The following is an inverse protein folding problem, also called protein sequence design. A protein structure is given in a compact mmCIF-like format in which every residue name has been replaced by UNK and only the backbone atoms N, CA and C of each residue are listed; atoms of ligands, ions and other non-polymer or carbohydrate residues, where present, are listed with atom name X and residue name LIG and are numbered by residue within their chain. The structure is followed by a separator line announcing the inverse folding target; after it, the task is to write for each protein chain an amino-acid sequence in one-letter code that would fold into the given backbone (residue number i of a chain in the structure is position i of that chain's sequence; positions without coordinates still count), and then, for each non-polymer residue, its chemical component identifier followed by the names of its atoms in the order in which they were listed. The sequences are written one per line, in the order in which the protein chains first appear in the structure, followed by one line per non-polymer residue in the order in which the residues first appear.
data_IF_738883559241
#
_entry.id   IF_738883559241
#
_cell.length_a   1.000
_cell.length_b   1.000
_cell.length_c   1.000
_cell.angle_alpha   90.00
_cell.angle_beta   90.00
_cell.angle_gamma   90.00
#
_symmetry.space_group_name_H-M   'P 1'
#
loop_
_entity.id
_entity.type
_entity.pdbx_description
1 polymer ?
#
# COMPACT_ATOMS: atom_id res chain seq x y z
N UNK A 1 9.17 -26.83 -10.26
CA UNK A 1 7.90 -27.37 -10.00
C UNK A 1 7.69 -27.53 -8.65
N UNK A 2 7.01 -26.43 -8.03
CA UNK A 2 6.83 -26.29 -6.42
C UNK A 2 5.94 -27.83 -6.22
N UNK A 3 6.13 -28.19 -4.59
CA UNK A 3 5.35 -29.22 -4.57
C UNK A 3 4.27 -28.64 -3.86
N UNK A 4 2.78 -29.47 -4.24
CA UNK A 4 1.82 -29.35 -3.54
C UNK A 4 1.84 -29.89 -2.39
N UNK A 5 1.70 -29.22 -0.97
CA UNK A 5 1.36 -30.19 0.15
C UNK A 5 -0.16 -29.77 0.75
N UNK A 6 -1.04 -30.59 0.38
CA UNK A 6 -2.24 -30.37 1.09
C UNK A 6 -2.32 -30.38 2.52
N UNK A 7 -2.64 -29.15 2.87
CA UNK A 7 -3.45 -29.23 4.17
C UNK A 7 -4.65 -28.06 4.20
N UNK A 8 -5.85 -27.86 4.91
CA UNK A 8 -6.19 -26.86 5.16
C UNK A 8 -6.33 -25.56 5.75
N UNK A 9 -5.11 -24.98 4.47
CA UNK A 9 -4.98 -23.56 4.92
C UNK A 9 -5.95 -22.72 4.71
N UNK A 10 -6.45 -21.46 4.78
CA UNK A 10 -7.62 -20.87 4.67
C UNK A 10 -6.95 -20.51 3.67
N UNK A 11 -8.18 -19.85 2.90
CA UNK A 11 -8.25 -19.48 1.60
C UNK A 11 -7.00 -17.90 0.98
N UNK A 12 -7.17 -17.55 2.15
CA UNK A 12 -6.16 -15.80 2.53
C UNK A 12 -4.76 -16.03 2.14
N UNK A 13 -4.20 -17.05 3.34
CA UNK A 13 -3.03 -17.47 3.25
C UNK A 13 -2.19 -18.03 2.27
N UNK A 14 -3.25 -18.88 0.81
CA UNK A 14 -2.65 -19.49 -0.09
C UNK A 14 -2.95 -18.20 -1.42
N UNK A 15 -4.27 -17.13 -1.25
CA UNK A 15 -3.66 -15.92 -2.13
C UNK A 15 -2.45 -15.27 -1.89
N UNK A 16 -2.34 -14.58 -0.28
CA UNK A 16 -0.93 -14.11 -0.30
C UNK A 16 -0.30 -14.70 -0.58
N UNK A 17 0.67 -16.03 -0.42
CA UNK A 17 1.24 -16.97 -1.06
C UNK A 17 1.58 -16.88 -2.39
N UNK A 18 0.06 -16.78 -3.37
CA UNK A 18 0.39 -16.97 -4.50
C UNK A 18 1.14 -15.85 -5.11
N UNK A 19 0.97 -14.34 -4.77
CA UNK A 19 1.67 -13.33 -4.92
C UNK A 19 3.03 -13.17 -4.86
N UNK A 20 3.42 -13.89 -3.69
CA UNK A 20 4.91 -13.94 -3.63
C UNK A 20 5.31 -14.96 -4.79
N UNK A 21 5.28 -15.77 -5.32
CA UNK A 21 5.15 -16.56 -6.71
C UNK A 21 4.84 -15.83 -8.04
N UNK A 22 4.22 -14.58 -7.92
CA UNK A 22 4.16 -14.22 -9.04
C UNK A 22 5.02 -13.17 -9.24
N UNK A 23 5.91 -12.98 -8.45
CA UNK A 23 7.34 -11.72 -9.06
C UNK A 23 8.54 -12.26 -8.92
N UNK A 24 8.95 -12.66 -10.24
CA UNK A 24 10.05 -13.64 -11.05
C UNK A 24 11.14 -12.62 -10.36
N UNK A 25 11.20 -10.88 -9.98
CA UNK A 25 11.87 -9.70 -10.62
C UNK A 25 12.09 -9.53 -8.83
N UNK A 26 11.82 -10.05 -7.77
CA UNK A 26 12.00 -9.87 -6.55
C UNK A 26 13.61 -8.90 -6.00
N UNK A 27 14.72 -10.27 -6.65
CA UNK A 27 15.49 -9.33 -6.78
C UNK A 27 16.34 -8.40 -7.17
N UNK A 28 15.74 -7.97 -8.60
CA UNK A 28 15.87 -6.42 -8.91
C UNK A 28 14.78 -5.31 -8.30
N UNK A 29 13.69 -5.92 -7.80
CA UNK A 29 13.09 -5.06 -6.75
C UNK A 29 13.81 -4.40 -5.43
N UNK A 30 14.80 -5.33 -4.98
CA UNK A 30 15.39 -5.12 -3.82
C UNK A 30 16.64 -4.31 -3.99
N UNK A 31 16.98 -4.44 -5.55
CA UNK A 31 18.12 -4.01 -5.76
C UNK A 31 18.16 -2.51 -6.06
N UNK A 32 16.44 -2.43 -6.72
CA UNK A 32 16.33 -0.79 -6.84
C UNK A 32 16.27 -0.10 -5.50
N UNK A 33 15.37 -0.79 -4.07
CA UNK A 33 15.19 -0.07 -3.03
C UNK A 33 16.70 -0.13 -2.24
N UNK A 34 17.59 -0.43 -1.88
CA UNK A 34 18.95 -0.35 -2.14
C UNK A 34 19.64 0.64 -2.69
N UNK A 35 19.43 1.19 -3.69
CA UNK A 35 20.12 2.17 -4.96
C UNK A 35 19.49 3.37 -4.86
N UNK A 36 18.24 4.08 -3.96
CA UNK A 36 17.39 5.10 -4.30
C UNK A 36 18.49 5.77 -3.01
N UNK A 37 18.82 7.11 -4.34
CA UNK A 37 19.35 8.11 -3.12
C UNK A 37 18.88 8.45 -2.85
N UNK A 38 18.78 10.04 -1.77
CA UNK A 38 17.93 10.75 -0.92
C UNK A 38 17.58 11.70 -1.98
N UNK A 39 16.46 11.95 -1.40
CA UNK A 39 15.19 12.60 -2.89
C UNK A 39 14.97 11.91 -3.99
N UNK A 40 15.15 10.44 -4.27
CA UNK A 40 14.80 9.96 -5.35
C UNK A 40 15.51 10.50 -6.44
N UNK A 41 16.57 11.06 -6.55
CA UNK A 41 17.02 11.43 -8.21
C UNK A 41 16.98 11.30 -9.55
N UNK A 42 17.10 9.95 -9.01
CA UNK A 42 17.11 8.96 -10.10
C UNK A 42 15.79 8.54 -10.68
N UNK A 43 15.01 8.87 -9.68
CA UNK A 43 13.26 8.36 -10.07
C UNK A 43 12.97 6.85 -9.77
N UNK A 44 13.86 6.23 -8.96
CA UNK A 44 13.62 5.02 -8.67
C UNK A 44 12.25 4.26 -8.59
N UNK A 45 11.30 5.23 -7.91
CA UNK A 45 9.82 5.29 -7.43
C UNK A 45 9.08 4.67 -8.95
N UNK A 46 9.39 5.50 -9.48
CA UNK A 46 9.03 5.94 -11.12
C UNK A 46 9.13 4.12 -11.94
N UNK A 47 10.37 3.95 -11.87
CA UNK A 47 10.99 2.84 -12.25
C UNK A 47 10.16 1.56 -11.52
N UNK A 48 10.49 1.78 -9.81
CA UNK A 48 9.39 0.25 -9.25
C UNK A 48 8.52 0.35 -9.78
N UNK A 49 7.72 1.45 -10.54
CA UNK A 49 5.86 1.40 -10.62
C UNK A 49 6.06 0.94 -12.08
N UNK A 50 6.78 1.20 -12.79
CA UNK A 50 6.98 0.21 -14.15
C UNK A 50 7.03 -0.96 -14.63
N UNK A 51 7.60 -1.89 -13.29
CA UNK A 51 8.01 -2.79 -13.20
C UNK A 51 6.86 -3.71 -12.26
N UNK A 52 6.25 -2.95 -11.68
CA UNK A 52 5.72 -3.59 -10.62
C UNK A 52 3.94 -3.60 -11.36
N UNK A 53 3.42 -2.59 -11.66
CA UNK A 53 1.78 -2.78 -12.37
C UNK A 53 1.35 -3.29 -13.43
N UNK A 54 2.53 -3.76 -14.39
CA UNK A 54 1.96 -4.67 -15.29
C UNK A 54 2.76 -6.16 -14.95
N UNK A 55 3.06 -6.28 -14.35
CA UNK A 55 3.19 -8.01 -13.67
C UNK A 55 1.96 -8.46 -12.65
N UNK A 56 1.60 -6.86 -11.98
CA UNK A 56 0.39 -7.30 -11.01
C UNK A 56 -0.86 -7.69 -11.89
N UNK A 57 -1.28 -6.70 -13.04
CA UNK A 57 -2.32 -6.80 -13.87
C UNK A 57 -2.42 -7.22 -15.14
N UNK A 58 -1.43 -6.37 -16.02
CA UNK A 58 -1.27 -7.23 -17.39
C UNK A 58 -0.11 -6.49 -17.84
N UNK A 59 0.81 -6.79 -19.15
CA UNK A 59 0.93 -6.00 -19.40
C UNK A 59 1.31 -5.14 -20.40
N UNK A 60 -0.02 -4.33 -20.65
CA UNK A 60 -0.62 -3.99 -21.43
C UNK A 60 -1.16 -2.64 -20.42
N UNK A 61 -1.51 -2.45 -18.58
CA UNK A 61 -1.52 -2.04 -17.80
C UNK A 61 -0.53 -0.47 -18.05
N UNK A 62 -1.53 0.43 -18.37
CA UNK A 62 -0.69 1.52 -17.49
C UNK A 62 -1.42 2.70 -16.61
N UNK A 63 -0.74 2.91 -15.58
CA UNK A 63 -1.37 3.57 -14.56
C UNK A 63 -1.57 4.77 -14.64
N UNK A 64 -1.41 5.53 -15.59
CA UNK A 64 -1.85 6.83 -15.60
C UNK A 64 -3.06 6.94 -16.91
N UNK A 65 -3.38 6.10 -17.35
CA UNK A 65 -4.49 5.82 -18.20
C UNK A 65 -6.26 5.77 -17.61
N UNK A 66 -6.36 7.00 -17.99
CA UNK A 66 -7.85 7.42 -16.59
C UNK A 66 -8.72 6.80 -17.30
N UNK A 67 -9.01 6.44 -18.46
CA UNK A 67 -10.24 5.34 -19.40
C UNK A 67 -10.07 3.89 -18.91
N UNK A 68 -8.96 3.00 -18.05
CA UNK A 68 -9.36 1.78 -17.46
C UNK A 68 -9.84 2.11 -16.35
N UNK A 69 -10.53 1.10 -16.03
CA UNK A 69 -11.59 1.28 -14.74
C UNK A 69 -10.56 0.35 -13.66
N UNK A 70 -9.61 -0.41 -13.41
CA UNK A 70 -9.00 -0.47 -12.78
C UNK A 70 -8.06 0.47 -12.44
N UNK A 71 -7.46 1.33 -12.67
CA UNK A 71 -6.58 2.65 -11.99
C UNK A 71 -7.94 2.91 -11.30
N UNK A 72 -9.59 3.56 -11.98
CA UNK A 72 -10.62 4.04 -11.33
C UNK A 72 -10.38 2.87 -9.53
N UNK A 73 -10.81 1.76 -9.84
CA UNK A 73 -10.54 1.34 -8.09
C UNK A 73 -9.12 1.49 -7.77
N UNK A 74 -7.99 1.51 -7.91
CA UNK A 74 -6.81 2.18 -7.36
C UNK A 74 -7.02 3.56 -7.16
N UNK A 75 -7.42 3.97 -7.73
CA UNK A 75 -7.59 5.37 -7.07
C UNK A 75 -8.34 5.59 -6.08
N UNK A 76 -9.70 5.31 -6.23
CA UNK A 76 -10.86 5.49 -5.30
C UNK A 76 -10.05 4.63 -3.83
N UNK A 77 -9.54 3.07 -3.90
CA UNK A 77 -8.85 2.38 -2.39
C UNK A 77 -8.01 3.04 -2.06
N UNK A 78 -6.77 3.74 -2.79
CA UNK A 78 -5.82 4.95 -2.64
C UNK A 78 -6.37 5.76 -1.42
N UNK A 79 -7.66 6.57 -2.40
CA UNK A 79 -8.58 7.81 -1.88
C UNK A 79 -8.67 7.64 -0.36
N UNK A 80 -9.57 6.71 0.15
CA UNK A 80 -9.61 5.54 1.56
C UNK A 80 -8.73 5.40 2.47
N UNK A 81 -7.51 4.90 1.84
CA UNK A 81 -6.70 5.07 3.03
C UNK A 81 -5.95 6.45 2.91
N UNK A 82 -5.86 7.28 2.02
CA UNK A 82 -5.06 9.25 2.24
C UNK A 82 -6.26 9.25 3.57
N UNK A 83 -7.68 8.97 3.17
CA UNK A 83 -8.52 9.95 4.00
C UNK A 83 -8.61 9.37 5.26
N UNK A 84 -8.01 7.75 5.67
CA UNK A 84 -7.99 7.48 6.64
C UNK A 84 -6.37 8.03 7.79
N UNK A 85 -5.27 8.04 6.91
CA UNK A 85 -4.21 8.65 7.30
C UNK A 85 -4.38 9.88 7.24
N UNK A 86 -4.71 10.74 6.75
CA UNK A 86 -5.20 12.19 7.30
C UNK A 86 -5.99 12.27 8.16
N UNK A 87 -6.85 11.49 8.48
CA UNK A 87 -7.87 11.56 9.82
C UNK A 87 -6.97 11.09 11.07
N UNK A 88 -6.03 10.37 10.98
CA UNK A 88 -5.04 9.99 12.29
C UNK A 88 -3.94 10.88 12.43
N UNK A 89 -3.50 11.59 11.35
CA UNK A 89 -2.49 12.73 11.39
C UNK A 89 -3.46 13.89 12.23
N UNK A 90 -4.57 14.28 11.61
CA UNK A 90 -5.37 15.49 12.83
C UNK A 90 -5.53 14.89 13.83
N UNK A 91 -6.21 13.83 14.54
CA UNK A 91 -6.70 13.12 15.59
C UNK A 91 -5.06 13.53 16.81
N UNK A 92 -3.91 13.08 16.00
CA UNK A 92 -2.81 13.88 16.58
C UNK A 92 -2.15 15.21 16.98
N UNK A 93 -3.02 15.91 16.48
CA UNK A 93 -3.04 17.12 16.35
C UNK A 93 -2.03 17.88 15.12
N UNK A 94 -1.49 17.27 14.46
CA UNK A 94 -0.63 17.38 12.90
C UNK A 94 -1.61 18.01 11.77
N UNK A 95 -1.00 19.17 11.10
CA UNK A 95 -0.78 19.31 9.84
C UNK A 95 -0.81 18.58 8.73
N UNK A 96 -1.93 18.28 7.63
CA UNK A 96 -1.26 16.96 7.17
C UNK A 96 -0.65 17.84 5.26
N UNK A 97 -0.22 19.43 5.65
CA UNK A 97 -0.12 20.16 4.62
C UNK A 97 1.50 20.30 4.15
N UNK A 98 2.01 19.52 5.40
CA UNK A 98 3.79 19.77 5.48
C UNK A 98 4.18 18.18 5.66
N UNK A 99 4.34 17.81 4.08
CA UNK A 99 4.93 16.60 4.19
C UNK A 99 6.60 16.36 4.43
N UNK A 100 6.91 15.18 4.17
CA UNK A 100 8.60 15.27 4.46
C UNK A 100 9.12 14.82 2.99
N UNK A 101 8.30 14.35 2.16
CA UNK A 101 8.94 14.10 0.72
C UNK A 101 8.11 15.11 -0.42
N UNK A 102 6.42 14.41 0.08
CA UNK A 102 5.87 15.67 -1.30
C UNK A 102 5.59 16.91 -0.31
N UNK A 103 6.15 18.04 -1.95
CA UNK A 103 5.65 19.57 -1.30
C UNK A 103 4.91 20.12 -2.19
N UNK A 104 3.68 20.20 -2.53
CA UNK A 104 3.18 20.75 -3.31
C UNK A 104 2.84 21.54 -2.30
N UNK A 105 2.71 23.15 -3.00
CA UNK A 105 1.64 24.05 -2.04
C UNK A 105 0.40 24.17 -2.87
N UNK A 106 -0.33 23.50 -3.69
CA UNK A 106 -1.76 23.15 -3.95
C UNK A 106 -2.15 21.92 -3.03
N UNK A 107 -1.43 20.97 -2.67
CA UNK A 107 -1.91 19.32 -1.79
C UNK A 107 -2.02 19.93 -0.92
N UNK A 108 -3.37 19.77 0.31
CA UNK A 108 -3.25 20.28 1.68
C UNK A 108 -2.85 18.63 2.11
N UNK A 109 -2.86 17.60 1.35
CA UNK A 109 -2.76 16.24 2.00
C UNK A 109 -0.97 15.95 1.74
N UNK A 110 0.14 16.56 1.53
CA UNK A 110 1.73 16.29 1.41
C UNK A 110 1.91 15.51 2.51
N UNK A 111 1.24 15.87 3.95
CA UNK A 111 1.90 14.00 4.88
C UNK A 111 1.24 13.16 4.76
N UNK A 112 0.03 12.96 4.47
CA UNK A 112 -0.91 11.67 4.23
C UNK A 112 -0.68 11.16 2.78
N UNK A 113 -0.39 12.01 2.04
CA UNK A 113 0.15 11.07 0.50
C UNK A 113 2.31 10.07 1.23
N UNK A 114 2.69 11.15 1.54
CA UNK A 114 4.10 10.74 2.30
C UNK A 114 3.72 9.13 3.28
N UNK A 115 2.74 9.30 4.52
CA UNK A 115 2.68 8.27 5.56
C UNK A 115 1.56 7.31 4.50
N UNK A 116 1.45 7.39 3.74
CA UNK A 116 0.37 6.22 3.31
C UNK A 116 0.88 5.10 2.22
N UNK A 117 2.12 6.01 1.91
CA UNK A 117 2.88 4.61 1.09
C UNK A 117 3.08 3.30 1.06
N UNK A 118 3.46 2.96 2.73
CA UNK A 118 3.11 1.74 3.25
C UNK A 118 1.76 0.74 2.95
N UNK A 119 0.81 1.42 2.52
CA UNK A 119 -0.41 0.85 2.79
C UNK A 119 -1.21 0.50 1.23
N UNK A 120 -0.25 1.25 0.01
CA UNK A 120 -1.02 0.97 -1.27
C UNK A 120 -0.81 -0.41 -1.62
N UNK A 121 -0.03 -1.25 -1.31
CA UNK A 121 -0.12 -2.95 -1.38
C UNK A 121 -1.27 -3.46 -1.02
N UNK A 122 -1.93 -2.89 -0.19
CA UNK A 122 -3.15 -3.52 0.93
C UNK A 122 -4.52 -3.35 -0.55
N UNK A 123 -4.51 -2.12 -0.74
CA UNK A 123 -5.12 -1.22 -1.77
C UNK A 123 -4.98 -2.40 -3.18
N UNK A 124 -3.53 -2.43 -3.40
CA UNK A 124 -3.70 -3.55 -4.71
C UNK A 124 -3.71 -4.43 -4.81
N UNK A 125 -3.31 -5.21 -3.61
CA UNK A 125 -4.04 -6.67 -3.50
C UNK A 125 -5.78 -6.62 -3.38
N UNK A 126 -6.07 -5.92 -2.93
CA UNK A 126 -7.85 -5.91 -2.78
C UNK A 126 -7.94 -5.74 -4.50
N UNK A 127 -7.53 -4.92 -5.57
CA UNK A 127 -8.20 -4.47 -6.42
C UNK A 127 -7.75 -5.47 -7.36
N UNK A 128 -6.65 -6.49 -7.13
CA UNK A 128 -6.31 -7.40 -8.09
C UNK A 128 -7.34 -8.45 -7.85
N UNK A 129 -8.16 -8.60 -6.97
CA UNK A 129 -9.36 -9.27 -6.75
C UNK A 129 -10.49 -8.79 -7.37
N UNK A 130 -10.68 -7.75 -7.05
CA UNK A 130 -11.71 -6.66 -8.55
C UNK A 130 -11.90 -6.29 -9.74
N UNK A 131 -10.64 -6.82 -9.89
CA UNK A 131 -10.26 -6.14 -11.12
C UNK A 131 -11.15 -6.18 -12.51
N UNK A 132 -11.83 -7.26 -12.62
CA UNK A 132 -13.15 -7.91 -13.79
C UNK A 132 -14.19 -7.03 -13.60
N UNK A 133 -14.23 -6.31 -12.65
CA UNK A 133 -15.28 -5.64 -11.65
C UNK A 133 -15.47 -4.11 -12.26
N UNK A 134 -16.48 -3.12 -12.55
CA UNK A 134 -16.65 -2.19 -12.83
C UNK A 134 -16.95 -1.20 -11.27
N UNK A 135 -16.42 -0.14 -11.21
CA UNK A 135 -16.59 1.26 -10.03
C UNK A 135 -17.88 1.64 -9.38
N UNK A 136 -18.51 0.02 -9.20
CA UNK A 136 -20.30 0.23 -8.83
C UNK A 136 -20.42 0.52 -7.52
N UNK A 137 -21.43 0.74 -6.66
CA UNK A 137 -21.96 0.15 -4.91
C UNK A 137 -21.42 -0.68 -4.41
N UNK A 138 -21.43 -1.60 -5.03
CA UNK A 138 -20.87 -2.80 -4.45
C UNK A 138 -19.46 -3.21 -4.35
N UNK A 139 -18.87 -2.61 -5.28
CA UNK A 139 -16.79 -2.62 -5.41
C UNK A 139 -16.38 -1.77 -3.94
N UNK A 140 -17.49 -0.49 -4.39
CA UNK A 140 -16.91 0.77 -3.44
C UNK A 140 -17.13 0.14 -2.14
N UNK A 141 -18.44 -0.03 -1.80
CA UNK A 141 -18.38 -1.29 -0.12
C UNK A 141 -17.08 -2.19 -0.24
N UNK A 142 -16.58 -3.12 -1.03
CA UNK A 142 -15.54 -3.88 -0.82
C UNK A 142 -14.31 -3.20 -0.31
N UNK A 143 -13.86 -2.21 -1.00
CA UNK A 143 -12.89 -1.13 -0.88
C UNK A 143 -12.91 -0.68 0.54
N UNK A 144 -14.05 0.28 1.06
CA UNK A 144 -14.56 0.28 2.64
C UNK A 144 -14.28 -0.61 3.04
N UNK A 145 -14.92 -1.65 3.26
CA UNK A 145 -14.38 -3.06 4.66
C UNK A 145 -12.87 -3.21 4.50
N UNK A 146 -12.09 -2.96 3.06
CA UNK A 146 -11.08 -3.50 3.63
C UNK A 146 -10.12 -2.60 4.81
N UNK A 147 -10.50 -1.19 4.64
CA UNK A 147 -9.97 -0.59 6.00
C UNK A 147 -10.40 -1.61 7.38
N UNK A 148 -11.52 -2.04 7.54
CA UNK A 148 -11.86 -2.57 8.67
C UNK A 148 -11.61 -4.62 8.51
N UNK A 149 -10.70 -4.87 7.88
CA UNK A 149 -10.36 -6.26 7.58
C UNK A 149 -9.26 -6.55 8.61
N UNK A 150 -9.43 -7.64 9.35
CA UNK A 150 -8.53 -7.95 9.69
C UNK A 150 -7.42 -8.56 9.20
N UNK A 151 -6.44 -8.22 9.61
CA UNK A 151 -4.79 -8.45 8.69
C UNK A 151 -4.00 -9.84 10.01
N UNK A 152 -4.18 -11.03 9.69
CA UNK A 152 -3.90 -11.91 10.63
C UNK A 152 -2.42 -12.13 10.91
N UNK A 153 -1.47 -11.46 9.94
CA UNK A 153 -0.20 -11.03 9.71
C UNK A 153 0.32 -10.07 10.50
N UNK A 154 -0.67 -9.41 10.70
CA UNK A 154 -0.65 -8.19 11.89
C UNK A 154 -1.24 -8.09 12.90
N UNK A 155 -2.04 -8.70 13.35
CA UNK A 155 -2.61 -9.36 14.36
C UNK A 155 -3.76 -8.46 14.53
N UNK A 156 -3.96 -7.43 13.91
CA UNK A 156 -4.94 -6.40 13.99
C UNK A 156 -5.48 -5.48 12.58
N UNK A 157 -6.73 -4.55 12.44
CA UNK A 157 -7.48 -4.01 11.25
C UNK A 157 -6.14 -3.21 10.30
N UNK A 158 -6.76 -2.95 9.26
CA UNK A 158 -5.81 -2.00 8.61
C UNK A 158 -5.65 -0.59 8.76
N UNK A 159 -7.36 -0.32 9.50
CA UNK A 159 -7.18 0.70 10.46
C UNK A 159 -6.54 1.12 11.44
N UNK A 160 -6.62 0.38 12.37
CA UNK A 160 -5.58 0.13 13.54
C UNK A 160 -3.97 0.23 13.25
N UNK A 161 -3.79 -0.46 12.13
CA UNK A 161 -2.44 -1.05 11.78
C UNK A 161 -1.50 1.21 10.95
N UNK A 162 -2.83 1.47 10.72
CA UNK A 162 -2.77 2.74 10.18
C UNK A 162 -2.08 3.79 11.49
N UNK A 163 -3.47 3.38 12.41
CA UNK A 163 -2.87 4.03 13.42
C UNK A 163 -1.86 3.99 14.27
N UNK A 164 -1.22 2.79 14.19
CA UNK A 164 0.02 2.37 14.83
C UNK A 164 0.91 3.43 14.20
N UNK A 165 1.00 2.86 12.51
CA UNK A 165 2.12 3.42 12.02
C UNK A 165 2.59 4.87 12.01
N UNK A 166 1.16 5.82 11.82
CA UNK A 166 1.11 7.58 12.30
C UNK A 166 1.69 7.71 13.01
N UNK A 167 1.23 6.80 14.47
CA UNK A 167 1.95 7.40 15.83
C UNK A 167 3.29 7.29 15.89
N UNK A 168 4.00 6.13 15.40
CA UNK A 168 5.15 5.61 15.84
C UNK A 168 5.98 6.84 14.49
N UNK A 169 5.71 7.24 13.24
CA UNK A 169 6.32 8.11 12.71
C UNK A 169 6.26 9.40 13.54
N UNK A 170 5.10 10.15 14.26
CA UNK A 170 4.86 11.08 14.78
C UNK A 170 6.30 11.24 15.97
N UNK A 171 6.20 9.83 16.79
CA UNK A 171 7.48 9.48 17.75
C UNK A 171 8.75 9.97 16.97
N UNK A 172 8.61 9.05 15.98
CA UNK A 172 10.17 9.18 14.79
C UNK A 172 10.83 10.98 14.55
N UNK A 173 9.64 11.33 14.29
CA UNK A 173 9.74 12.31 13.67
C UNK A 173 10.05 13.89 15.31
N UNK A 174 9.73 13.50 16.23
CA UNK A 174 9.82 14.19 17.69
C UNK A 174 11.38 13.81 18.74
N UNK A 175 11.89 12.68 17.75
CA UNK A 175 13.20 12.67 18.15
C UNK A 175 13.75 10.95 18.93
N UNK A 176 12.48 10.11 18.33
CA UNK A 176 12.84 8.85 19.27
C UNK A 176 13.63 8.27 17.91
N UNK A 177 14.56 7.35 18.19
CA UNK A 177 15.38 6.84 17.26
C UNK A 177 15.00 5.75 16.50
N UNK A 178 13.82 5.11 16.51
CA UNK A 178 13.03 3.97 15.90
C UNK A 178 12.12 4.39 14.88
N UNK A 179 12.93 4.31 13.34
CA UNK A 179 11.55 4.25 12.57
C UNK A 179 10.81 3.49 12.93
N UNK A 180 9.31 4.07 12.17
CA UNK A 180 8.39 3.51 11.93
C UNK A 180 8.31 2.08 10.65
N UNK A 181 8.07 0.86 11.38
CA UNK A 181 7.94 0.22 10.18
C UNK A 181 6.48 -0.55 10.73
N UNK A 182 5.99 -1.29 9.38
CA UNK A 182 4.64 -2.35 9.75
C UNK A 182 5.65 -3.81 10.13
N UNK A 183 5.30 -4.18 11.37
CA UNK A 183 5.11 -4.77 12.43
C UNK A 183 4.49 -6.25 11.90
N UNK A 184 5.72 -7.32 11.41
CA UNK A 184 4.76 -8.37 11.00
C UNK A 184 4.73 -9.52 12.52
N UNK A 185 3.79 -10.28 12.57
CA UNK A 185 3.93 -10.77 13.44
C UNK A 185 4.83 -12.32 13.06
N UNK A 186 5.67 -12.16 13.73
CA UNK A 186 6.27 -13.56 13.35
C UNK A 186 5.68 -15.05 13.84
N UNK A 187 5.30 -15.65 13.09
CA UNK A 187 4.70 -17.53 13.30
C UNK A 187 5.47 -18.36 14.36
N UNK A 188 5.19 -18.05 15.34
CA UNK A 188 5.75 -18.92 16.47
C UNK A 188 5.68 -20.11 16.05
#
# INVERSE_FOLDING_TARGET
PCPLTSGPESESAQEFGRYQCAFPDIEKMKTLITSVQPGDSDNREAVAAHMYFPRLFTYEFVRSDDSNETNGLLNYGYSLVMSEVARKIAEFGYLTEFGIHHDSEKNPFNLACDLMEPFRPFVDAKVFELREQTLNSEVKNELIRLLRTDLPEFGTSLTQLINIFVRDAFHYLSGDDRLPELGFIDEV
#
